data_IF_651078504724
#
_entry.id   IF_651078504724
#
_cell.length_a   1.000
_cell.length_b   1.000
_cell.length_c   1.000
_cell.angle_alpha   90.00
_cell.angle_beta   90.00
_cell.angle_gamma   90.00
#
_symmetry.space_group_name_H-M   'P 1'
#
loop_
_entity.id
_entity.type
_entity.pdbx_description
1 polymer ?
#
# COMPACT_ATOMS: atom_id res chain seq x y z
N UNK A 1 6.28 13.78 5.93
CA UNK A 1 5.10 12.78 6.11
C UNK A 1 4.49 12.35 4.89
N UNK A 2 4.92 10.74 4.56
CA UNK A 2 4.65 10.10 3.49
C UNK A 2 2.98 10.17 3.02
N UNK A 3 2.10 10.54 3.88
CA UNK A 3 0.73 11.17 3.81
C UNK A 3 0.73 12.65 3.58
N UNK A 4 1.64 12.69 3.12
CA UNK A 4 1.50 14.59 2.76
C UNK A 4 0.47 14.20 0.83
N UNK A 5 -0.14 15.24 1.04
CA UNK A 5 -0.93 15.04 -0.45
C UNK A 5 -0.12 15.35 -1.49
N UNK A 6 0.93 16.05 -2.04
CA UNK A 6 1.98 15.89 -3.22
C UNK A 6 2.81 14.74 -2.99
N UNK A 7 3.13 14.18 -1.25
CA UNK A 7 4.00 12.44 -1.46
C UNK A 7 3.15 11.90 -2.32
N UNK A 8 1.79 12.11 -1.78
CA UNK A 8 1.11 10.74 -2.09
C UNK A 8 0.34 10.80 -3.50
N UNK A 9 0.42 12.06 -4.36
CA UNK A 9 -0.07 12.53 -5.47
C UNK A 9 1.62 11.77 -6.42
N UNK A 10 2.62 11.99 -5.47
CA UNK A 10 3.85 11.30 -6.49
C UNK A 10 3.87 9.90 -6.86
N UNK A 11 3.79 9.45 -5.48
CA UNK A 11 3.17 7.66 -5.88
C UNK A 11 1.98 7.18 -6.24
N UNK A 12 0.93 7.66 -6.22
CA UNK A 12 -0.18 7.75 -7.52
C UNK A 12 0.31 7.74 -8.62
N UNK A 13 1.10 8.44 -8.93
CA UNK A 13 1.70 8.93 -10.59
C UNK A 13 2.80 7.59 -10.82
N UNK A 14 3.35 7.34 -9.95
CA UNK A 14 4.53 6.60 -10.31
C UNK A 14 4.11 4.96 -10.01
N UNK A 15 2.70 4.76 -9.44
CA UNK A 15 2.26 2.87 -9.26
C UNK A 15 1.43 3.23 -10.74
N UNK A 16 0.58 4.22 -10.92
CA UNK A 16 0.51 4.47 -12.59
C UNK A 16 0.88 3.96 -13.47
N UNK A 17 1.78 5.12 -13.59
CA UNK A 17 2.88 4.50 -14.72
C UNK A 17 3.62 3.22 -14.61
N UNK A 18 4.17 2.37 -13.57
CA UNK A 18 4.31 0.92 -13.55
C UNK A 18 3.61 0.38 -14.38
N UNK A 19 2.09 0.13 -13.70
CA UNK A 19 1.01 -0.53 -14.13
C UNK A 19 0.78 -0.55 -15.69
N UNK A 20 0.46 1.20 -15.93
CA UNK A 20 0.50 1.18 -17.66
C UNK A 20 1.88 0.08 -18.35
N UNK A 21 2.71 0.82 -17.65
CA UNK A 21 4.41 -0.11 -18.10
C UNK A 21 4.36 -1.38 -18.19
N UNK A 22 2.85 -2.03 -17.79
CA UNK A 22 3.16 -3.59 -17.00
C UNK A 22 4.55 -3.82 -16.43
N UNK A 23 5.06 -3.22 -15.69
CA UNK A 23 5.85 -2.98 -14.60
C UNK A 23 5.80 -3.38 -12.98
N UNK A 24 6.59 -4.37 -12.75
CA UNK A 24 6.30 -4.34 -10.97
C UNK A 24 6.86 -3.20 -10.54
N UNK A 25 5.96 -2.73 -9.00
CA UNK A 25 6.25 -1.76 -8.23
C UNK A 25 5.97 -2.00 -6.90
N UNK A 26 7.12 -2.12 -5.75
CA UNK A 26 6.88 -1.68 -4.29
C UNK A 26 7.42 -0.46 -3.87
N UNK A 27 7.54 -0.43 -2.75
CA UNK A 27 7.86 0.33 -1.88
C UNK A 27 7.82 -0.30 -0.57
N UNK A 28 9.03 0.87 -0.14
CA UNK A 28 9.79 0.49 1.11
C UNK A 28 10.06 2.01 2.09
N UNK A 29 10.18 1.90 3.35
CA UNK A 29 10.61 3.16 4.33
C UNK A 29 9.42 2.50 5.43
N UNK A 30 9.62 3.84 6.18
CA UNK A 30 8.98 3.47 7.41
C UNK A 30 7.25 3.96 7.77
N UNK A 31 6.71 4.44 6.70
CA UNK A 31 5.53 4.94 6.35
C UNK A 31 4.42 3.76 6.35
N UNK A 32 4.69 2.81 5.57
CA UNK A 32 3.78 1.96 5.87
C UNK A 32 4.02 0.79 7.10
N UNK A 33 4.85 1.21 7.60
CA UNK A 33 4.80 0.46 9.23
C UNK A 33 4.18 1.08 9.91
N UNK A 34 4.23 2.43 9.98
CA UNK A 34 3.99 3.53 11.27
C UNK A 34 2.57 3.75 10.87
N UNK A 35 2.13 3.23 10.10
CA UNK A 35 0.26 3.92 9.28
C UNK A 35 -0.20 2.93 8.36
N UNK A 36 -1.15 1.90 9.39
CA UNK A 36 -1.75 0.81 8.90
C UNK A 36 -3.10 1.73 7.83
N UNK A 37 -3.22 2.59 7.30
CA UNK A 37 -4.19 3.34 6.98
C UNK A 37 -3.49 3.70 5.33
N UNK A 38 -1.99 4.19 5.58
CA UNK A 38 -1.21 4.21 4.39
C UNK A 38 -0.75 3.01 4.12
N UNK A 39 -0.53 2.05 4.80
CA UNK A 39 -0.15 0.96 4.05
C UNK A 39 -1.73 0.35 3.11
N UNK A 40 -2.95 0.33 3.75
CA UNK A 40 -4.07 0.07 3.01
C UNK A 40 -4.24 0.67 1.99
N UNK A 41 -4.33 2.14 1.87
CA UNK A 41 -4.29 3.20 0.80
C UNK A 41 -3.02 2.38 -0.03
N UNK A 42 -2.11 2.38 -0.10
CA UNK A 42 -1.22 2.11 -0.95
C UNK A 42 -1.61 0.73 -1.85
N UNK A 43 -2.48 -0.15 -1.30
CA UNK A 43 -3.23 -1.28 -1.59
C UNK A 43 -4.06 -1.25 -2.68
N UNK A 44 -4.94 -0.05 -1.97
CA UNK A 44 -6.15 0.18 -2.98
C UNK A 44 -5.21 1.07 -4.22
N UNK A 45 -4.32 1.82 -4.58
CA UNK A 45 -3.54 2.55 -5.45
C UNK A 45 -3.31 1.36 -6.20
N UNK A 46 -3.35 0.19 -5.46
CA UNK A 46 -2.88 -0.89 -6.73
C UNK A 46 -1.13 -1.54 -7.00
N UNK A 47 -0.68 -1.05 -5.52
CA UNK A 47 0.94 -1.65 -5.61
C UNK A 47 1.43 -3.09 -5.54
N UNK A 48 2.36 -3.10 -6.13
CA UNK A 48 2.31 -5.07 -5.99
C UNK A 48 2.83 -5.21 -4.82
N UNK A 49 3.91 -5.14 -4.24
CA UNK A 49 4.51 -5.01 -2.58
C UNK A 49 4.71 -4.33 -1.83
N UNK A 50 4.63 -4.01 -0.83
CA UNK A 50 5.19 -3.46 0.65
C UNK A 50 6.18 -4.40 1.73
N UNK A 51 7.20 -3.36 2.20
CA UNK A 51 8.53 -3.71 2.68
C UNK A 51 7.53 -2.80 3.81
N UNK A 52 7.60 -4.02 4.93
CA UNK A 52 6.67 -3.65 6.73
C UNK A 52 8.06 -4.04 7.24
N UNK A 53 8.31 -3.28 8.54
CA UNK A 53 9.35 -3.40 9.70
C UNK A 53 8.85 -5.04 10.21
N UNK A 54 9.76 -5.08 11.02
CA UNK A 54 9.15 -7.42 11.74
C UNK A 54 8.63 -7.10 12.67
N UNK A 55 8.39 -5.86 13.29
CA UNK A 55 7.28 -5.81 14.67
C UNK A 55 5.97 -5.59 14.18
N UNK A 56 5.97 -4.52 13.03
CA UNK A 56 4.08 -4.10 12.51
C UNK A 56 3.98 -5.38 11.54
N UNK A 57 4.76 -5.81 10.79
CA UNK A 57 4.56 -7.22 9.71
C UNK A 57 2.89 -8.11 9.40
N UNK A 58 2.89 -8.51 10.71
CA UNK A 58 1.99 -9.64 10.90
C UNK A 58 0.63 -8.50 11.40
N UNK A 59 0.84 -7.69 12.04
CA UNK A 59 -0.67 -7.13 12.10
C UNK A 59 -0.78 -6.17 10.52
N UNK A 60 -0.14 -5.09 10.49
CA UNK A 60 -0.51 -5.01 9.03
C UNK A 60 -0.95 -5.44 8.21
N UNK A 61 -0.45 -7.02 8.26
CA UNK A 61 -1.06 -8.26 6.97
C UNK A 61 -2.39 -8.45 7.43
N UNK A 62 -2.80 -8.93 8.32
CA UNK A 62 -3.85 -9.12 9.32
C UNK A 62 -5.27 -8.22 8.87
N UNK A 63 -4.81 -6.90 9.36
CA UNK A 63 -5.83 -5.57 8.71
C UNK A 63 -5.89 -5.71 6.78
N UNK A 64 -5.28 -6.01 6.23
CA UNK A 64 -5.09 -6.02 5.24
C UNK A 64 -5.83 -7.11 4.52
N UNK A 65 -5.79 -8.06 5.23
CA UNK A 65 -6.55 -9.49 4.54
C UNK A 65 -8.02 -9.25 5.26
N UNK A 66 -8.60 -8.73 6.18
CA UNK A 66 -9.63 -8.70 6.62
C UNK A 66 -10.09 -7.22 6.04
N UNK A 67 -9.84 -6.17 4.93
CA UNK A 67 -10.30 -5.76 4.18
C UNK A 67 -10.55 -6.01 3.01
N UNK A 68 -9.51 -6.87 2.25
CA UNK A 68 -9.75 -7.45 1.34
C UNK A 68 -10.23 -8.66 1.30
N UNK A 69 -10.68 -9.56 2.21
CA UNK A 69 -11.86 -10.47 2.45
C UNK A 69 -13.45 -9.91 2.40
N UNK A 70 -13.48 -8.96 2.95
CA UNK A 70 -15.04 -8.05 2.70
C UNK A 70 -15.48 -7.82 1.72
N UNK A 71 -13.91 -7.06 0.71
CA UNK A 71 -14.41 -6.67 -0.42
C UNK A 71 -14.76 -7.93 -1.52
N UNK A 72 -13.97 -9.10 -1.49
CA UNK A 72 -14.62 -10.45 -2.15
C UNK A 72 -16.03 -10.93 -1.50
N UNK A 73 -16.74 -10.01 -0.69
CA UNK A 73 -18.02 -11.01 -0.40
C UNK A 73 -19.02 -9.96 -0.85
N UNK A 74 -18.99 -8.62 -1.35
CA UNK A 74 -19.71 -7.61 -1.76
C UNK A 74 -19.34 -7.15 -3.61
N UNK A 75 -18.58 -8.10 -4.24
CA UNK A 75 -18.47 -8.36 -5.67
C UNK A 75 -18.90 -9.46 -5.76
#
# INVERSE_FOLDING_TARGET
DERDPAVKALIHQVIGACRKAGKYVGICGQGPSDYPDFARWLLDEGIDSVSLNPDSVVETWLFMAELTGNRQAAD
#
